data_IF_483672540063
#
_entry.id   IF_483672540063
#
_cell.length_a   1.000
_cell.length_b   1.000
_cell.length_c   1.000
_cell.angle_alpha   90.00
_cell.angle_beta   90.00
_cell.angle_gamma   90.00
#
_symmetry.space_group_name_H-M   'P 1'
#
loop_
_entity.id
_entity.type
_entity.pdbx_description
1 polymer ?
#
# COMPACT_ATOMS: atom_id res chain seq x y z
N UNK A 1 14.44 16.37 -14.84
CA UNK A 1 12.87 16.12 -15.34
C UNK A 1 12.94 14.48 -15.06
N UNK A 2 12.08 13.89 -14.09
CA UNK A 2 11.86 12.69 -13.54
C UNK A 2 10.70 12.44 -15.02
N UNK A 3 11.52 11.39 -14.99
CA UNK A 3 10.08 10.26 -15.98
C UNK A 3 9.69 9.29 -15.26
N UNK A 4 8.29 9.22 -15.17
CA UNK A 4 7.71 8.41 -14.13
C UNK A 4 6.51 7.29 -14.95
N UNK A 5 7.04 6.21 -14.51
CA UNK A 5 6.05 4.92 -15.04
C UNK A 5 4.67 5.01 -13.91
N UNK A 6 3.48 4.58 -13.92
CA UNK A 6 2.92 4.38 -12.77
C UNK A 6 2.11 3.07 -12.95
N UNK A 7 2.02 2.15 -12.25
CA UNK A 7 1.48 0.95 -12.18
C UNK A 7 0.07 1.13 -11.53
N UNK A 8 -1.13 1.15 -11.85
CA UNK A 8 -2.34 1.51 -11.72
C UNK A 8 -2.87 3.07 -11.62
N UNK A 9 -2.39 3.55 -12.92
CA UNK A 9 -2.85 5.32 -12.95
C UNK A 9 -4.02 5.33 -12.71
N UNK A 10 -5.21 4.41 -13.08
CA UNK A 10 -6.35 4.47 -12.79
C UNK A 10 -6.94 4.29 -11.59
N UNK A 11 -5.90 3.91 -10.76
CA UNK A 11 -6.72 3.71 -9.54
C UNK A 11 -6.16 5.53 -8.15
N UNK A 12 -7.08 5.28 -7.07
CA UNK A 12 -6.66 6.65 -6.48
C UNK A 12 -5.56 6.95 -6.35
N UNK A 13 -4.25 6.27 -5.96
CA UNK A 13 -2.95 6.57 -5.84
C UNK A 13 -2.35 7.41 -7.44
N UNK A 14 -2.61 6.53 -8.45
CA UNK A 14 -2.61 6.75 -9.97
C UNK A 14 -2.92 7.86 -10.80
N UNK A 15 -4.73 8.20 -10.07
CA UNK A 15 -5.25 9.88 -10.55
C UNK A 15 -4.17 10.60 -9.55
N UNK A 16 -4.11 10.52 -8.55
CA UNK A 16 -3.58 11.25 -7.49
C UNK A 16 -1.94 11.78 -7.94
N UNK A 17 -1.44 10.80 -8.44
CA UNK A 17 -0.20 10.73 -9.22
C UNK A 17 0.27 11.45 -10.14
N UNK A 18 -0.95 11.41 -11.36
CA UNK A 18 -0.71 12.58 -12.32
C UNK A 18 -1.62 13.66 -12.15
N UNK A 19 -2.24 13.77 -10.93
CA UNK A 19 -2.48 15.19 -10.71
C UNK A 19 -1.17 15.95 -10.10
N UNK A 20 -0.32 15.46 -9.42
CA UNK A 20 0.55 16.36 -9.18
C UNK A 20 1.78 16.25 -9.96
N UNK A 21 1.66 15.65 -10.82
CA UNK A 21 2.54 15.49 -12.53
C UNK A 21 1.93 16.60 -13.35
N UNK A 22 0.54 16.75 -13.01
CA UNK A 22 0.05 17.90 -13.92
C UNK A 22 0.64 19.42 -12.78
N UNK A 23 0.54 19.26 -12.47
CA UNK A 23 1.15 20.99 -11.20
C UNK A 23 2.69 21.08 -11.54
N UNK A 24 3.34 20.16 -11.67
CA UNK A 24 4.53 20.06 -11.95
C UNK A 24 5.38 19.75 -13.54
N UNK A 25 5.00 20.21 -15.03
CA UNK A 25 5.14 19.67 -15.73
C UNK A 25 6.40 20.26 -16.27
N UNK A 26 7.16 20.85 -15.73
CA UNK A 26 8.58 21.08 -16.08
C UNK A 26 9.46 19.97 -14.99
N UNK A 27 9.13 19.64 -14.33
CA UNK A 27 10.02 18.42 -13.27
C UNK A 27 8.99 16.97 -13.48
N UNK A 28 8.30 16.57 -13.69
CA UNK A 28 7.67 15.43 -13.96
C UNK A 28 7.08 15.19 -15.56
N UNK A 29 7.46 13.96 -16.05
CA UNK A 29 6.34 13.97 -17.50
C UNK A 29 6.12 12.11 -17.43
N UNK A 30 4.58 11.70 -17.21
CA UNK A 30 4.46 10.19 -16.97
C UNK A 30 4.70 9.94 -18.43
N UNK A 31 5.70 8.56 -18.49
CA UNK A 31 6.08 7.83 -19.46
C UNK A 31 5.27 6.69 -20.06
N UNK A 32 4.76 6.18 -18.88
CA UNK A 32 4.20 4.97 -19.05
C UNK A 32 2.82 4.78 -18.26
N UNK A 33 1.98 4.49 -18.47
CA UNK A 33 0.39 4.24 -17.40
C UNK A 33 0.07 2.88 -17.85
N UNK A 34 -0.60 2.32 -16.32
CA UNK A 34 -0.82 0.65 -16.25
C UNK A 34 -2.41 0.55 -15.96
N UNK A 35 -3.34 0.44 -16.49
CA UNK A 35 -4.24 0.42 -15.86
C UNK A 35 -4.85 -1.41 -15.95
N UNK A 36 -5.89 -1.87 -14.99
CA UNK A 36 -6.18 -3.18 -14.76
C UNK A 36 -7.75 -3.60 -16.34
N UNK A 37 -8.88 -2.76 -15.77
CA UNK A 37 -9.63 -3.05 -16.92
C UNK A 37 -10.17 -1.67 -17.41
N UNK A 38 -9.63 -0.12 -16.34
CA UNK A 38 -10.52 0.37 -16.81
C UNK A 38 -9.94 1.79 -17.88
N UNK A 39 -10.70 1.36 -18.96
CA UNK A 39 -9.85 2.05 -20.24
C UNK A 39 -10.43 3.08 -20.44
N UNK A 40 -11.70 3.53 -20.33
CA UNK A 40 -12.24 5.00 -20.68
C UNK A 40 -11.20 5.92 -19.80
N UNK A 41 -11.08 5.99 -18.45
CA UNK A 41 -10.14 6.41 -18.00
C UNK A 41 -8.80 6.68 -18.33
N UNK A 42 -8.37 5.34 -18.49
CA UNK A 42 -7.10 5.30 -19.26
C UNK A 42 -6.48 5.93 -20.28
N UNK A 43 -7.84 6.01 -21.44
CA UNK A 43 -7.61 6.51 -22.61
C UNK A 43 -7.71 8.25 -22.53
N UNK A 44 -8.66 8.61 -21.46
CA UNK A 44 -7.92 10.24 -21.36
C UNK A 44 -7.15 10.50 -20.55
N UNK A 45 -6.15 9.54 -19.90
CA UNK A 45 -4.86 9.91 -19.12
C UNK A 45 -4.04 10.02 -20.24
N UNK A 46 -4.20 8.83 -21.58
CA UNK A 46 -3.42 8.77 -22.66
C UNK A 46 -3.27 10.05 -23.26
N UNK A 47 -4.74 10.65 -23.85
CA UNK A 47 -5.02 11.72 -24.48
C UNK A 47 -4.16 13.18 -23.71
N UNK A 48 -4.07 13.23 -22.35
CA UNK A 48 -3.39 14.12 -21.88
C UNK A 48 -2.73 14.42 -21.57
N UNK A 49 -1.06 13.25 -21.02
CA UNK A 49 -0.23 12.85 -20.96
C UNK A 49 0.99 12.52 -21.74
N UNK A 50 0.43 12.03 -22.93
CA UNK A 50 1.04 11.62 -23.91
C UNK A 50 2.01 10.48 -23.78
N UNK A 51 1.82 9.64 -23.04
CA UNK A 51 2.86 8.57 -21.93
C UNK A 51 3.81 7.88 -23.69
N UNK A 52 4.74 6.96 -23.79
CA UNK A 52 5.35 6.11 -24.77
C UNK A 52 4.59 4.90 -24.73
N UNK A 53 4.02 4.33 -23.76
CA UNK A 53 3.30 3.12 -23.32
C UNK A 53 1.94 3.02 -22.68
N UNK A 54 0.67 2.42 -23.03
CA UNK A 54 -0.07 2.20 -22.51
C UNK A 54 -0.49 1.05 -22.12
N UNK A 55 -0.27 0.65 -20.86
CA UNK A 55 -0.95 -0.92 -20.38
C UNK A 55 -1.94 -1.25 -20.01
N UNK A 56 -3.14 -2.79 -20.28
CA UNK A 56 -4.29 -2.95 -19.78
C UNK A 56 -3.85 -4.19 -19.41
N UNK A 57 -4.05 -4.79 -18.17
CA UNK A 57 -3.74 -5.97 -17.68
C UNK A 57 -4.87 -7.09 -18.21
N UNK A 58 -6.23 -6.37 -17.92
CA UNK A 58 -7.25 -7.46 -18.41
C UNK A 58 -7.12 -7.36 -19.90
N UNK A 59 -7.23 -9.15 -20.51
CA UNK A 59 -6.72 -9.10 -21.73
C UNK A 59 -8.57 -8.70 -22.85
N UNK A 60 -9.83 -8.81 -22.03
CA UNK A 60 -10.90 -8.10 -22.71
C UNK A 60 -10.53 -6.46 -23.38
N UNK A 61 -10.35 -6.19 -22.22
CA UNK A 61 -10.08 -4.41 -22.11
C UNK A 61 -9.05 -3.76 -22.86
N UNK A 62 -8.15 -4.64 -22.91
CA UNK A 62 -6.69 -4.73 -23.86
C UNK A 62 -7.63 -4.66 -25.31
N UNK A 63 -8.18 -5.69 -25.98
CA UNK A 63 -8.42 -5.37 -26.96
C UNK A 63 -9.41 -4.22 -27.53
N UNK A 64 -10.07 -4.29 -26.55
CA UNK A 64 -11.58 -2.77 -27.25
C UNK A 64 -10.41 -1.77 -26.70
N UNK A 65 -9.48 -1.49 -25.65
CA UNK A 65 -8.66 -0.19 -26.66
C UNK A 65 -7.86 -0.19 -27.77
N UNK A 66 -7.30 -0.95 -27.67
CA UNK A 66 -6.19 -1.34 -28.81
C UNK A 66 -7.02 -1.25 -30.03
N UNK A 67 -8.36 -1.66 -30.52
CA UNK A 67 -8.75 -1.21 -31.58
C UNK A 67 -9.76 0.30 -31.67
N UNK A 68 -9.97 0.18 -30.34
CA UNK A 68 -10.02 1.90 -30.13
C UNK A 68 -9.05 3.19 -30.35
N UNK A 69 -8.08 3.05 -29.65
CA UNK A 69 -6.99 4.32 -29.57
C UNK A 69 -5.88 3.59 -30.78
N UNK A 70 -5.90 4.97 -31.93
CA UNK A 70 -5.37 5.07 -32.50
C UNK A 70 -4.09 6.19 -32.92
N UNK A 71 -4.22 6.37 -31.68
CA UNK A 71 -2.49 7.54 -31.15
C UNK A 71 -1.07 7.21 -31.46
N UNK A 72 -0.26 7.55 -30.82
CA UNK A 72 0.84 7.46 -30.93
C UNK A 72 1.64 6.38 -29.73
N UNK A 73 0.72 6.67 -28.78
CA UNK A 73 1.39 5.81 -27.41
C UNK A 73 0.93 4.67 -27.95
N UNK A 74 1.99 3.63 -27.36
CA UNK A 74 2.13 2.01 -27.90
C UNK A 74 1.08 1.59 -26.68
N UNK A 75 0.04 0.71 -27.22
CA UNK A 75 -1.00 -0.14 -26.13
C UNK A 75 -0.38 -1.27 -26.55
N UNK A 76 0.05 -1.65 -24.70
CA UNK A 76 0.54 -3.46 -24.49
C UNK A 76 -0.40 -4.02 -23.54
N UNK A 77 -0.63 -5.41 -23.71
CA UNK A 77 -2.09 -6.18 -22.79
C UNK A 77 -1.30 -7.46 -21.86
N UNK A 78 -2.17 -7.53 -21.04
CA UNK A 78 -1.48 -8.94 -20.84
C UNK A 78 -0.71 -8.33 -19.10
N UNK A 79 -0.32 -9.77 -18.57
CA UNK A 79 1.01 -9.42 -17.35
C UNK A 79 2.12 -8.64 -18.18
N UNK A 80 2.33 -8.63 -19.35
CA UNK A 80 3.70 -8.09 -20.11
C UNK A 80 3.29 -6.68 -19.85
N UNK A 81 2.55 -5.74 -19.90
CA UNK A 81 2.01 -4.82 -19.80
C UNK A 81 2.90 -4.23 -18.45
N UNK A 82 2.36 -4.69 -17.28
CA UNK A 82 3.16 -4.37 -15.70
C UNK A 82 4.73 -4.14 -15.95
N UNK A 83 5.17 -5.40 -16.53
CA UNK A 83 6.62 -5.57 -16.30
C UNK A 83 7.51 -4.67 -17.62
N UNK A 84 7.04 -4.87 -18.49
CA UNK A 84 7.11 -3.50 -20.20
C UNK A 84 7.22 -1.66 -19.25
N UNK A 85 6.05 -1.26 -18.22
CA UNK A 85 6.15 -0.31 -17.91
C UNK A 85 6.92 -0.19 -16.72
N UNK A 86 7.03 -1.31 -16.46
CA UNK A 86 8.06 -1.16 -15.12
C UNK A 86 9.59 -1.24 -15.46
N UNK A 87 9.92 -1.22 -16.49
CA UNK A 87 11.36 -1.70 -16.89
C UNK A 87 11.60 -0.49 -17.99
N UNK A 88 10.26 0.17 -18.30
CA UNK A 88 10.60 1.29 -19.83
C UNK A 88 11.94 1.74 -19.65
N UNK A 89 12.97 1.78 -20.60
CA UNK A 89 14.44 3.07 -20.21
C UNK A 89 14.25 4.44 -19.95
N UNK A 90 13.50 4.72 -19.90
CA UNK A 90 13.17 6.42 -20.03
C UNK A 90 12.62 6.43 -19.16
N UNK A 91 11.69 5.86 -17.63
CA UNK A 91 11.53 5.79 -16.83
C UNK A 91 12.77 6.10 -15.50
N UNK A 92 12.76 6.93 -14.67
CA UNK A 92 13.82 7.24 -13.82
C UNK A 92 12.88 6.67 -12.70
N UNK A 93 11.71 6.44 -12.08
CA UNK A 93 10.97 6.30 -11.30
C UNK A 93 9.49 5.25 -11.40
N UNK A 94 9.20 4.51 -10.97
CA UNK A 94 8.43 3.56 -10.73
C UNK A 94 7.47 3.72 -9.64
N UNK A 95 5.99 4.12 -9.71
CA UNK A 95 5.20 4.26 -8.51
C UNK A 95 3.81 2.70 -8.70
N UNK A 96 4.18 2.28 -7.73
CA UNK A 96 3.77 1.15 -7.92
C UNK A 96 1.94 1.08 -7.14
N UNK A 97 1.20 1.85 -7.90
CA UNK A 97 0.07 2.36 -7.53
C UNK A 97 -0.99 0.92 -7.82
N UNK A 98 -0.65 -0.29 -8.01
CA UNK A 98 -1.48 -1.47 -7.89
C UNK A 98 -1.67 -1.93 -6.41
N UNK A 99 -2.94 -3.01 -6.70
CA UNK A 99 -3.04 -3.44 -5.11
C UNK A 99 -2.80 -4.99 -5.07
N UNK A 100 -2.52 -5.62 -4.28
CA UNK A 100 -2.56 -7.10 -3.89
C UNK A 100 -1.05 -7.35 -4.38
N UNK A 101 -0.52 -8.77 -4.47
CA UNK A 101 0.70 -9.20 -4.49
C UNK A 101 0.77 -9.26 -5.76
N UNK A 102 0.45 -8.77 -6.76
CA UNK A 102 0.41 -8.33 -7.98
C UNK A 102 1.43 -7.44 -8.62
N UNK A 103 1.61 -6.61 -7.45
CA UNK A 103 2.70 -5.93 -7.42
C UNK A 103 4.45 -6.61 -7.14
N UNK A 104 4.73 -7.65 -6.87
CA UNK A 104 5.61 -7.92 -6.09
C UNK A 104 6.38 -7.74 -7.69
N UNK A 105 6.57 -8.72 -8.36
CA UNK A 105 7.23 -9.13 -9.99
C UNK A 105 7.31 -7.97 -10.52
N UNK A 106 6.46 -6.66 -10.63
CA UNK A 106 7.19 -5.88 -11.79
C UNK A 106 7.84 -4.57 -10.83
N UNK A 107 7.77 -4.64 -9.40
CA UNK A 107 8.87 -4.01 -8.27
C UNK A 107 9.81 -4.79 -8.27
N UNK A 108 9.71 -6.22 -8.33
CA UNK A 108 11.80 -6.74 -8.51
C UNK A 108 12.12 -6.11 -10.02
N UNK A 109 11.36 -6.51 -10.79
CA UNK A 109 11.87 -5.99 -12.59
C UNK A 109 12.11 -5.02 -12.26
N UNK A 110 11.37 -3.72 -11.59
CA UNK A 110 11.79 -2.20 -11.89
C UNK A 110 13.16 -1.98 -11.03
N UNK A 111 12.88 -2.54 -10.05
CA UNK A 111 14.38 -3.04 -9.25
C UNK A 111 15.95 -3.31 -10.14
N UNK A 112 16.14 -4.46 -10.65
CA UNK A 112 16.62 -5.01 -11.20
C UNK A 112 17.33 -3.73 -12.26
N UNK A 113 16.42 -3.29 -13.24
CA UNK A 113 16.13 -2.24 -14.17
C UNK A 113 16.75 -0.38 -13.51
N UNK A 114 16.93 -1.09 -12.12
CA UNK A 114 17.73 0.25 -11.16
C UNK A 114 16.64 1.76 -11.68
N UNK A 115 15.49 1.58 -11.65
CA UNK A 115 14.74 2.76 -11.33
C UNK A 115 14.38 2.95 -9.58
N UNK A 116 14.15 4.01 -9.66
CA UNK A 116 13.65 4.49 -7.95
C UNK A 116 12.48 3.74 -8.21
N UNK A 117 11.80 3.46 -6.87
CA UNK A 117 10.31 3.35 -6.93
C UNK A 117 9.88 3.98 -5.60
N UNK A 118 8.55 4.75 -6.12
CA UNK A 118 7.49 5.02 -5.54
C UNK A 118 6.88 3.65 -4.43
N UNK A 119 6.61 3.38 -3.51
CA UNK A 119 5.75 2.69 -3.02
C UNK A 119 4.75 2.87 -2.48
N UNK A 120 3.17 2.68 -3.37
CA UNK A 120 2.29 2.73 -2.66
C UNK A 120 1.22 1.52 -2.36
N UNK A 121 1.91 0.58 -2.83
CA UNK A 121 1.39 -1.31 -2.43
C UNK A 121 2.63 -1.58 -1.55
N UNK A 122 1.30 -1.89 -0.20
CA UNK A 122 2.03 -1.77 0.77
C UNK A 122 2.59 -3.34 0.70
N UNK A 123 1.65 -4.38 0.00
CA UNK A 123 1.72 -5.86 0.33
C UNK A 123 2.96 -6.40 -0.39
N UNK A 124 3.62 -5.18 -1.04
CA UNK A 124 5.03 -6.13 -1.86
C UNK A 124 6.07 -6.00 -0.78
N UNK A 125 6.26 -5.13 0.37
CA UNK A 125 6.94 -5.47 1.10
C UNK A 125 6.54 -6.25 2.50
N UNK A 126 5.02 -6.22 2.53
CA UNK A 126 4.29 -7.45 3.26
C UNK A 126 4.91 -8.48 2.68
N UNK A 127 4.74 -9.16 1.69
CA UNK A 127 4.87 -10.57 1.75
C UNK A 127 5.80 -10.76 1.27
N UNK A 128 6.67 -9.29 0.39
CA UNK A 128 8.42 -9.76 -0.28
C UNK A 128 9.57 -9.34 0.34
N UNK A 129 9.27 -8.52 1.54
CA UNK A 129 10.57 -7.76 1.92
C UNK A 129 11.92 -8.14 2.05
N UNK A 130 11.94 -9.11 2.64
CA UNK A 130 13.21 -9.84 2.63
C UNK A 130 13.88 -9.61 0.77
N UNK A 131 13.56 -9.91 0.35
CA UNK A 131 13.69 -10.25 -1.04
C UNK A 131 14.23 -8.88 -1.84
N UNK A 132 12.81 -8.15 -1.61
CA UNK A 132 12.95 -6.58 -2.02
C UNK A 132 13.72 -5.80 -1.39
N UNK A 133 13.91 -5.88 -0.33
CA UNK A 133 14.90 -4.89 0.54
C UNK A 133 16.32 -5.39 0.09
N UNK A 134 16.62 -6.66 0.21
CA UNK A 134 18.19 -7.40 -0.36
C UNK A 134 18.16 -6.89 -1.65
N UNK A 135 17.48 -6.85 -2.59
CA UNK A 135 17.19 -6.61 -3.84
C UNK A 135 17.93 -4.90 -4.37
N UNK A 136 16.55 -4.12 -3.43
CA UNK A 136 17.13 -2.99 -3.50
C UNK A 136 18.40 -1.98 -3.09
N UNK A 137 19.01 -3.24 -2.00
CA UNK A 137 20.42 -3.19 -1.21
C UNK A 137 21.11 -3.01 -2.71
N UNK A 138 21.31 -4.57 -3.37
CA UNK A 138 22.28 -4.77 -4.25
C UNK A 138 22.41 -3.93 -5.49
N UNK A 139 21.11 -3.53 -6.36
CA UNK A 139 20.92 -2.65 -6.80
C UNK A 139 21.12 -1.56 -6.80
N UNK A 140 21.63 -0.83 -5.42
CA UNK A 140 21.55 0.80 -4.93
C UNK A 140 19.93 1.47 -5.46
N UNK A 141 19.20 1.17 -5.15
CA UNK A 141 17.68 1.40 -5.39
C UNK A 141 16.96 1.88 -4.58
N UNK A 142 16.64 3.33 -4.14
CA UNK A 142 15.81 3.34 -3.17
C UNK A 142 14.49 3.09 -3.28
N UNK A 143 13.62 3.17 -2.81
CA UNK A 143 12.11 2.65 -1.96
C UNK A 143 12.05 3.82 -1.16
N UNK A 144 11.14 4.76 -2.18
CA UNK A 144 10.18 6.07 -0.78
C UNK A 144 8.91 5.37 -1.08
N UNK A 145 8.55 5.36 0.46
CA UNK A 145 7.10 5.24 1.05
C UNK A 145 6.07 6.56 0.20
N UNK A 146 4.86 5.97 -0.32
CA UNK A 146 3.82 6.56 -0.38
C UNK A 146 2.86 6.56 0.58
N UNK A 147 2.35 5.49 1.00
CA UNK A 147 1.63 5.19 2.16
C UNK A 147 1.86 6.73 3.11
N UNK A 148 0.85 7.34 3.40
CA UNK A 148 0.44 8.30 4.56
C UNK A 148 1.85 8.15 5.58
N UNK A 149 1.40 7.17 6.42
CA UNK A 149 1.94 6.65 7.81
C UNK A 149 3.29 6.23 7.61
N UNK A 150 4.00 5.78 6.02
CA UNK A 150 5.42 5.53 5.84
C UNK A 150 6.00 6.56 5.70
N UNK A 151 5.37 7.52 4.28
CA UNK A 151 5.77 8.96 4.32
C UNK A 151 5.93 9.91 5.37
N UNK A 152 5.21 9.45 6.16
CA UNK A 152 5.25 10.59 7.65
C UNK A 152 6.28 10.01 8.65
N UNK A 153 6.97 8.85 8.95
CA UNK A 153 8.06 8.52 9.50
C UNK A 153 9.62 8.56 8.82
N UNK A 154 9.10 8.52 6.89
CA UNK A 154 10.29 8.90 6.75
C UNK A 154 11.05 10.18 6.68
N UNK A 155 9.99 11.00 6.73
CA UNK A 155 9.89 12.57 6.68
C UNK A 155 10.84 12.74 8.49
N UNK A 156 10.28 12.35 9.20
CA UNK A 156 10.57 12.05 10.72
C UNK A 156 11.78 12.01 10.97
N UNK A 157 12.08 10.85 10.56
CA UNK A 157 13.85 10.62 10.24
C UNK A 157 15.03 11.41 9.44
N UNK A 158 14.08 11.81 8.79
CA UNK A 158 15.30 12.65 7.66
C UNK A 158 15.81 13.53 8.97
N UNK A 159 17.06 13.62 8.11
CA UNK A 159 18.45 14.45 9.44
C UNK A 159 18.93 13.65 10.84
N UNK A 160 18.09 12.81 11.45
CA UNK A 160 17.74 11.82 12.15
C UNK A 160 19.18 10.48 12.26
N UNK A 161 20.13 10.58 13.43
CA UNK A 161 20.46 9.19 13.17
C UNK A 161 19.56 8.11 13.84
N UNK A 162 20.08 6.76 13.06
CA UNK A 162 18.89 5.86 13.62
C UNK A 162 19.49 5.00 15.05
N UNK A 163 20.54 5.47 15.22
CA UNK A 163 20.76 5.50 16.75
C UNK A 163 20.24 5.93 17.62
N UNK A 164 19.61 6.91 17.53
CA UNK A 164 18.86 8.73 18.30
C UNK A 164 17.46 8.01 18.06
N UNK A 165 17.19 7.50 17.62
CA UNK A 165 15.47 6.58 17.54
C UNK A 165 15.37 5.24 18.27
N UNK A 166 14.23 5.48 19.44
CA UNK A 166 14.03 4.24 20.12
C UNK A 166 12.64 3.92 19.24
N UNK A 167 11.65 4.57 18.79
CA UNK A 167 10.61 3.64 18.38
C UNK A 167 9.89 4.61 17.25
N UNK A 168 9.26 4.04 16.66
CA UNK A 168 8.46 4.09 15.76
C UNK A 168 6.99 4.12 16.00
N UNK A 169 6.02 4.85 15.91
CA UNK A 169 4.70 5.26 16.34
C UNK A 169 3.61 5.76 14.89
N UNK A 170 3.39 4.37 14.52
CA UNK A 170 2.26 4.51 13.38
C UNK A 170 1.11 5.00 13.94
N UNK A 171 0.50 6.04 13.19
CA UNK A 171 -1.21 6.13 13.59
C UNK A 171 -2.30 5.63 12.95
N UNK A 172 -2.90 5.32 13.15
CA UNK A 172 -4.72 4.92 12.92
C UNK A 172 -5.61 5.18 13.15
N UNK A 173 -6.76 5.37 11.96
CA UNK A 173 -8.28 6.31 12.04
C UNK A 173 -8.67 5.40 12.65
N UNK A 174 -8.24 3.57 13.61
CA UNK A 174 -8.82 3.50 14.12
C UNK A 174 -10.61 2.50 13.36
N UNK A 175 -10.99 2.77 12.07
CA UNK A 175 -11.53 2.59 11.17
C UNK A 175 -13.24 2.75 11.46
N UNK A 176 -14.28 2.43 10.47
CA UNK A 176 -15.63 2.89 11.47
C UNK A 176 -16.14 2.35 12.16
N UNK A 177 -15.82 1.02 12.83
CA UNK A 177 -15.90 0.14 13.41
C UNK A 177 -15.12 0.59 15.40
N UNK A 178 -14.56 1.78 14.90
CA UNK A 178 -13.69 1.90 16.73
C UNK A 178 -14.73 2.14 17.87
N UNK A 179 -15.95 2.39 17.53
CA UNK A 179 -16.46 3.19 18.65
C UNK A 179 -18.42 2.10 18.69
N UNK A 180 -17.88 1.06 18.02
CA UNK A 180 -18.59 0.12 18.34
C UNK A 180 -18.78 -1.14 19.59
N UNK A 181 -19.73 -1.36 20.44
CA UNK A 181 -20.27 -1.81 20.94
C UNK A 181 -19.42 -3.64 20.78
N UNK A 182 -18.37 -3.92 21.55
CA UNK A 182 -17.57 -5.47 21.52
C UNK A 182 -18.70 -6.48 20.74
N UNK A 183 -20.09 -6.66 21.47
CA UNK A 183 -20.91 -7.91 20.89
C UNK A 183 -21.37 -7.17 19.55
N UNK A 184 -21.16 -6.11 18.75
CA UNK A 184 -21.88 -5.53 17.59
C UNK A 184 -20.58 -5.67 16.51
N UNK A 185 -19.65 -5.74 17.18
CA UNK A 185 -18.81 -5.93 15.88
C UNK A 185 -18.46 -7.31 15.35
N UNK A 186 -18.88 -8.51 15.95
CA UNK A 186 -18.68 -9.68 14.79
C UNK A 186 -20.63 -9.79 13.82
N UNK A 187 -20.94 -8.76 13.85
CA UNK A 187 -22.32 -8.59 13.10
C UNK A 187 -22.00 -7.67 12.20
N UNK A 188 -21.03 -6.85 12.12
CA UNK A 188 -21.08 -5.69 11.18
C UNK A 188 -20.76 -6.23 9.76
N UNK A 189 -21.72 -5.22 8.94
CA UNK A 189 -21.96 -5.63 7.27
C UNK A 189 -20.98 -5.41 6.41
N UNK A 190 -20.90 -5.46 5.20
CA UNK A 190 -20.02 -4.49 4.33
C UNK A 190 -19.97 -3.16 4.36
N UNK A 191 -21.28 -2.58 4.16
CA UNK A 191 -21.82 -1.43 3.84
C UNK A 191 -21.52 -0.93 5.41
N UNK A 192 -21.57 -1.09 6.48
CA UNK A 192 -21.40 -0.74 7.79
C UNK A 192 -19.99 -0.54 7.67
N UNK A 193 -18.96 -1.29 7.28
CA UNK A 193 -17.30 -1.13 7.30
C UNK A 193 -17.19 -0.12 6.06
N UNK A 194 -17.55 -0.19 5.10
CA UNK A 194 -17.53 0.73 3.86
C UNK A 194 -17.69 2.29 4.43
N UNK A 195 -18.17 2.86 5.32
CA UNK A 195 -18.16 4.38 5.96
C UNK A 195 -17.35 4.79 6.53
N UNK A 196 -15.88 4.79 5.99
CA UNK A 196 -14.77 5.43 6.48
C UNK A 196 -14.66 6.58 6.81
N UNK A 197 -14.72 7.19 8.31
CA UNK A 197 -15.01 8.56 8.72
C UNK A 197 -14.16 9.42 8.30
N UNK A 198 -12.87 9.31 7.92
CA UNK A 198 -11.65 10.47 7.07
C UNK A 198 -11.21 10.09 5.66
N UNK A 199 -11.17 8.77 5.71
CA UNK A 199 -10.69 8.63 3.88
C UNK A 199 -11.74 7.83 3.08
N UNK A 200 -11.14 8.78 1.37
CA UNK A 200 -12.20 7.70 0.71
C UNK A 200 -11.33 7.22 0.08
N UNK A 201 -11.27 5.46 0.15
CA UNK A 201 -10.39 4.52 -0.51
C UNK A 201 -11.03 3.89 -1.21
N UNK A 202 -10.41 2.93 -1.70
CA UNK A 202 -10.94 0.96 -2.21
C UNK A 202 -11.47 0.17 -1.02
N UNK A 203 -12.27 -0.79 -2.03
CA UNK A 203 -13.18 -1.22 -0.75
C UNK A 203 -12.70 -1.96 0.12
N UNK A 204 -11.45 -2.94 -0.94
CA UNK A 204 -10.30 -3.65 0.04
C UNK A 204 -9.86 -3.18 1.22
N UNK A 205 -8.94 -2.22 1.11
CA UNK A 205 -8.49 -1.06 1.89
C UNK A 205 -8.98 -1.08 3.20
N UNK A 206 -10.99 -0.51 2.88
CA UNK A 206 -11.35 0.24 3.80
C UNK A 206 -12.22 -0.97 4.94
N UNK A 207 -12.01 -2.20 4.30
CA UNK A 207 -12.50 -3.62 5.14
C UNK A 207 -11.15 -3.71 6.24
N UNK A 208 -9.90 -3.35 5.66
CA UNK A 208 -8.57 -4.31 6.20
C UNK A 208 -8.97 -2.90 7.40
N UNK A 209 -8.92 -1.55 7.63
CA UNK A 209 -9.41 -0.54 8.36
C UNK A 209 -10.23 -0.84 8.72
N UNK A 210 -10.95 -1.27 8.52
CA UNK A 210 -12.33 -1.43 9.82
C UNK A 210 -11.79 -2.62 10.62
N UNK A 211 -10.94 -3.32 10.11
CA UNK A 211 -10.71 -4.47 11.25
C UNK A 211 -9.23 -4.68 11.59
N UNK A 212 -8.13 -3.65 11.64
CA UNK A 212 -6.90 -3.10 11.71
C UNK A 212 -6.29 -4.30 11.27
N UNK A 213 -6.46 -4.96 10.13
CA UNK A 213 -5.69 -6.01 9.22
C UNK A 213 -4.46 -4.71 8.56
N UNK A 214 -5.23 -3.38 7.93
CA UNK A 214 -4.90 -2.58 7.32
C UNK A 214 -3.30 -2.14 7.98
N UNK A 215 -3.63 -1.87 9.41
CA UNK A 215 -2.38 -1.61 10.61
C UNK A 215 -1.27 -2.53 10.92
N UNK A 216 -2.22 -3.90 10.85
CA UNK A 216 -0.83 -4.66 10.67
C UNK A 216 -0.42 -4.96 9.67
N UNK A 217 -0.64 -5.15 8.17
CA UNK A 217 0.69 -4.85 7.00
C UNK A 217 1.30 -3.23 7.12
N UNK A 218 0.80 -2.35 7.69
CA UNK A 218 1.78 -1.40 8.11
C UNK A 218 2.82 -1.14 8.63
N UNK A 219 2.60 -2.32 9.85
CA UNK A 219 3.90 -2.82 10.74
C UNK A 219 4.67 -3.43 10.31
N UNK A 220 4.50 -4.54 9.39
CA UNK A 220 5.37 -5.45 8.71
C UNK A 220 6.41 -4.36 7.73
N UNK A 221 5.59 -3.66 6.89
CA UNK A 221 5.77 -2.78 5.85
C UNK A 221 7.12 -1.76 6.53
N UNK A 222 6.24 -1.22 7.91
CA UNK A 222 7.68 -0.33 8.54
C UNK A 222 9.01 -1.03 8.76
N UNK A 223 8.58 -2.67 9.26
CA UNK A 223 9.66 -3.07 9.69
C UNK A 223 10.79 -3.24 8.33
N UNK A 224 10.40 -3.36 7.35
CA UNK A 224 10.88 -3.84 6.16
C UNK A 224 11.86 -2.47 5.45
N UNK A 225 10.85 -1.18 5.75
CA UNK A 225 11.40 -0.50 5.25
C UNK A 225 12.50 0.77 5.67
N UNK A 226 11.89 0.71 6.78
CA UNK A 226 13.38 1.23 8.05
C UNK A 226 14.04 0.53 8.86
N UNK A 227 14.18 -0.62 8.57
CA UNK A 227 14.74 -1.61 9.68
C UNK A 227 14.76 -1.49 11.15
N UNK A 228 14.03 -1.74 11.38
CA UNK A 228 13.14 -1.36 12.97
C UNK A 228 12.34 -2.48 13.73
N UNK A 229 12.62 -3.08 14.31
CA UNK A 229 12.34 -4.47 15.04
C UNK A 229 11.00 -4.01 15.67
N UNK A 230 10.39 -5.39 15.50
CA UNK A 230 8.83 -5.54 16.00
C UNK A 230 8.39 -4.54 17.54
N UNK A 231 9.17 -4.77 18.43
CA UNK A 231 9.41 -4.48 19.44
C UNK A 231 9.72 -2.95 19.59
N UNK A 232 10.37 -2.11 18.56
CA UNK A 232 9.84 -0.67 18.75
C UNK A 232 9.36 -0.34 17.52
N UNK A 233 8.30 -0.62 17.22
CA UNK A 233 6.84 -0.53 16.74
C UNK A 233 5.96 -0.61 17.27
N UNK A 234 5.50 0.55 17.57
CA UNK A 234 4.23 1.35 18.49
C UNK A 234 3.43 1.61 17.52
N UNK A 235 1.89 1.22 17.61
CA UNK A 235 0.70 1.59 16.86
C UNK A 235 -0.27 2.31 17.93
N UNK A 236 -0.65 3.54 17.37
CA UNK A 236 -1.86 4.57 18.48
C UNK A 236 -2.78 4.85 16.75
N UNK A 237 -4.10 4.49 18.14
CA UNK A 237 -5.41 4.89 17.30
C UNK A 237 -5.39 6.72 17.33
N UNK A 238 -5.30 7.58 16.55
CA UNK A 238 -6.00 9.23 15.79
C UNK A 238 -7.05 8.86 15.06
N UNK A 239 -8.05 9.61 15.45
CA UNK A 239 -9.31 9.54 14.53
C UNK A 239 -9.42 10.82 13.34
N UNK A 240 -8.69 11.72 14.29
CA UNK A 240 -9.12 12.80 12.79
C UNK A 240 -7.65 12.62 11.93
N UNK A 241 -6.98 11.92 11.71
CA UNK A 241 -6.01 11.33 10.47
C UNK A 241 -5.13 13.07 10.24
N UNK A 242 -4.85 13.37 11.31
CA UNK A 242 -3.87 14.78 10.89
C UNK A 242 -2.62 14.56 11.25
N UNK A 243 -2.26 13.88 12.53
CA UNK A 243 -1.41 13.17 12.60
C UNK A 243 -0.68 12.02 11.87
N UNK A 244 0.35 11.67 10.95
CA UNK A 244 -0.05 10.87 9.95
C UNK A 244 0.99 9.74 10.91
N UNK A 245 2.05 10.08 11.26
CA UNK A 245 2.48 9.28 12.21
C UNK A 245 3.80 9.93 12.84
N UNK A 246 5.03 8.98 13.85
CA UNK A 246 5.78 9.80 14.66
C UNK A 246 6.82 8.93 14.70
N UNK A 247 7.81 9.41 15.41
CA UNK A 247 8.94 8.39 15.82
C UNK A 247 9.13 8.81 17.39
N UNK A 248 9.38 8.08 18.08
CA UNK A 248 10.45 8.65 19.63
C UNK A 248 12.04 8.47 19.75
N UNK A 249 12.51 9.61 20.14
CA UNK A 249 14.14 10.18 20.23
C UNK A 249 14.13 8.99 21.49
N UNK A 250 15.53 8.61 22.26
CA UNK A 250 16.02 8.34 22.97
C UNK A 250 15.54 9.33 24.62
N UNK A 251 15.46 9.99 24.05
CA UNK A 251 15.77 11.25 25.61
C UNK A 251 14.26 11.44 25.24
N UNK A 252 12.90 10.90 24.66
CA UNK A 252 11.50 10.82 24.81
C UNK A 252 10.69 11.94 24.09
N UNK A 253 11.83 12.66 23.52
CA UNK A 253 11.28 13.82 22.43
C UNK A 253 10.44 12.85 21.24
N UNK A 254 9.30 13.26 21.15
CA UNK A 254 8.33 12.75 19.70
C UNK A 254 8.34 13.83 18.53
N UNK A 255 8.81 13.20 17.61
CA UNK A 255 8.60 14.19 16.13
C UNK A 255 7.31 13.39 15.59
N UNK A 256 6.95 14.42 15.40
CA UNK A 256 5.51 14.16 13.95
C UNK A 256 5.51 14.60 12.78
N UNK A 257 4.85 14.26 11.99
CA UNK A 257 4.62 14.95 10.47
C UNK A 257 2.74 14.86 10.90
N UNK A 258 2.19 16.08 10.31
CA UNK A 258 0.93 16.72 10.12
C UNK A 258 0.86 17.34 8.91
N UNK A 259 -0.54 16.88 8.64
CA UNK A 259 -1.40 17.46 7.32
C UNK A 259 -2.61 16.93 7.06
N UNK A 260 -3.41 17.84 6.19
CA UNK A 260 -4.87 17.06 6.13
C UNK A 260 -5.12 15.79 5.48
N UNK A 261 -5.83 15.12 5.66
CA UNK A 261 -5.48 14.12 5.04
C UNK A 261 -5.63 13.69 3.54
N UNK A 262 -4.49 14.07 2.68
CA UNK A 262 -4.60 14.28 1.37
C UNK A 262 -3.55 13.51 0.58
N UNK A 263 -3.29 12.36 -0.15
CA UNK A 263 -2.09 11.43 -0.60
C UNK A 263 -1.38 12.05 -1.38
N UNK A 264 -1.80 13.32 -1.98
CA UNK A 264 -0.96 13.95 -3.09
C UNK A 264 0.48 14.70 -2.22
N UNK A 265 0.39 15.23 -1.01
CA UNK A 265 1.06 15.40 -0.25
C UNK A 265 2.26 14.38 -0.16
N UNK A 266 2.31 12.92 0.12
CA UNK A 266 3.10 11.73 0.63
C UNK A 266 3.58 11.66 -1.03
N UNK A 267 2.55 11.66 -1.93
CA UNK A 267 3.13 11.24 -3.43
C UNK A 267 3.92 12.36 -4.12
N UNK A 268 3.92 13.85 -3.84
CA UNK A 268 5.08 14.42 -4.08
C UNK A 268 6.61 14.36 -3.53
N UNK A 269 5.94 13.94 -2.15
CA UNK A 269 7.50 14.08 -1.43
C UNK A 269 8.29 12.86 -1.83
N UNK A 270 7.67 11.71 -2.31
CA UNK A 270 8.51 10.81 -3.17
C UNK A 270 8.77 10.79 -4.29
N UNK A 271 8.19 11.95 -5.28
CA UNK A 271 8.29 12.10 -6.40
C UNK A 271 9.58 13.68 -6.76
N UNK A 272 9.54 14.13 -4.88
CA UNK A 272 10.67 15.36 -5.46
C UNK A 272 11.70 15.60 -4.66
N UNK A 273 11.80 14.26 -3.27
CA UNK A 273 13.10 13.79 -2.67
C UNK A 273 14.20 14.26 -3.02
N UNK A 274 15.28 14.64 -2.44
CA UNK A 274 14.94 15.53 -1.58
C UNK A 274 14.23 16.59 -1.61
N UNK A 275 13.60 17.14 -2.03
CA UNK A 275 13.07 18.77 -2.09
C UNK A 275 11.80 18.67 -1.84
N UNK A 276 11.50 19.68 -1.49
CA UNK A 276 9.86 20.15 -1.44
C UNK A 276 9.35 21.53 -2.43
N UNK A 277 8.27 21.06 -2.65
CA UNK A 277 7.52 22.04 -3.52
C UNK A 277 6.83 22.48 -3.33
N UNK A 278 5.90 23.36 -3.78
CA UNK A 278 4.72 23.91 -3.55
C UNK A 278 3.72 22.56 -4.27
N UNK A 279 2.30 22.54 -3.43
CA UNK A 279 1.05 21.68 -3.72
C UNK A 279 -0.04 22.60 -3.49
N UNK A 280 -1.03 22.83 -4.26
CA UNK A 280 -1.73 22.68 -4.77
C UNK A 280 -3.18 22.11 -3.80
N UNK A 281 -2.93 22.29 -2.23
CA UNK A 281 -3.86 21.59 -1.27
C UNK A 281 -4.36 22.40 -0.55
N UNK A 282 -5.73 21.94 0.55
CA UNK A 282 -5.84 22.80 1.54
C UNK A 282 -4.64 22.45 2.68
N UNK A 283 -4.50 23.43 3.45
CA UNK A 283 -3.80 23.17 4.69
C UNK A 283 -4.00 23.27 5.85
N UNK A 284 -3.10 22.84 7.18
CA UNK A 284 -3.93 22.90 8.57
C UNK A 284 -4.10 24.50 8.45
N UNK A 285 -4.90 24.91 9.16
CA UNK A 285 -5.43 26.19 9.67
C UNK A 285 -5.32 26.24 11.05
N UNK A 286 -4.06 26.73 12.09
CA UNK A 286 -4.45 26.82 13.38
C UNK A 286 -4.66 27.99 13.73
N UNK A 287 -5.57 28.50 13.24
CA UNK A 287 -6.24 29.43 13.70
C UNK A 287 -8.04 28.88 13.76
N UNK A 288 -8.36 28.02 13.41
CA UNK A 288 -9.39 27.61 13.53
C UNK A 288 -9.08 26.37 15.35
N UNK A 289 -10.07 25.52 15.64
CA UNK A 289 -10.20 24.90 16.73
C UNK A 289 -9.54 23.53 16.50
N UNK A 290 -8.72 23.39 17.04
CA UNK A 290 -8.10 21.54 16.35
C UNK A 290 -7.98 20.66 17.57
N UNK A 291 -8.80 19.83 17.44
CA UNK A 291 -8.47 18.50 18.72
C UNK A 291 -7.78 17.31 18.02
N UNK A 292 -6.89 17.14 18.68
CA UNK A 292 -6.43 15.78 18.62
C UNK A 292 -5.83 14.57 19.81
N UNK A 293 -6.69 13.78 19.34
CA UNK A 293 -7.40 12.50 20.45
C UNK A 293 -6.61 11.43 20.00
N UNK A 294 -5.37 10.98 21.13
CA UNK A 294 -5.14 10.04 20.39
C UNK A 294 -5.42 8.75 21.78
N UNK A 295 -5.86 7.41 21.46
CA UNK A 295 -5.84 6.13 22.20
C UNK A 295 -5.84 5.03 21.76
N UNK A 296 -5.19 3.60 22.83
CA UNK A 296 -4.93 2.80 22.55
C UNK A 296 -5.81 1.59 21.21
N UNK A 297 -4.87 0.96 20.60
CA UNK A 297 -5.94 -0.24 19.46
C UNK A 297 -6.58 -0.96 19.86
N UNK A 298 -8.13 -1.26 19.98
CA UNK A 298 -9.06 -2.21 20.75
C UNK A 298 -8.37 -3.51 19.88
N UNK A 299 -7.15 -4.20 20.61
CA UNK A 299 -6.65 -5.53 19.68
C UNK A 299 -7.52 -6.97 20.27
N UNK A 300 -8.08 -6.33 21.91
CA UNK A 300 -9.39 -7.89 21.75
C UNK A 300 -10.37 -7.87 20.89
N UNK A 301 -11.14 -6.58 20.71
CA UNK A 301 -12.08 -6.52 19.27
C UNK A 301 -11.30 -6.75 18.37
N UNK A 302 -10.61 -6.46 17.65
CA UNK A 302 -9.67 -6.47 15.97
C UNK A 302 -7.86 -7.08 16.22
N UNK A 303 -7.96 -8.57 16.22
CA UNK A 303 -6.68 -9.55 16.83
C UNK A 303 -6.18 -9.18 15.91
N UNK A 304 -6.54 -8.56 14.49
CA UNK A 304 -5.61 -8.69 13.56
C UNK A 304 -4.16 -8.40 13.57
N UNK A 305 -4.43 -6.70 14.52
CA UNK A 305 -2.81 -5.88 14.49
C UNK A 305 -1.99 -7.15 15.58
N UNK A 306 -2.74 -7.73 16.29
CA UNK A 306 -1.43 -8.56 17.04
C UNK A 306 -1.03 -9.94 16.02
N UNK A 307 -2.33 -10.64 15.65
CA UNK A 307 -1.24 -11.70 14.85
C UNK A 307 -0.18 -10.89 13.76
N UNK A 308 -0.66 -9.96 13.53
CA UNK A 308 0.54 -9.34 12.32
C UNK A 308 1.87 -9.16 13.08
N UNK A 309 2.00 -8.85 14.10
CA UNK A 309 3.45 -8.56 14.80
C UNK A 309 3.67 -10.10 14.56
N UNK A 310 2.74 -11.34 15.58
CA UNK A 310 3.13 -12.86 15.66
C UNK A 310 3.88 -12.93 14.06
N UNK A 311 3.14 -13.06 12.99
CA UNK A 311 3.80 -13.22 11.87
C UNK A 311 5.09 -12.74 10.94
N UNK A 312 5.15 -11.20 11.58
CA UNK A 312 6.19 -10.39 11.02
C UNK A 312 7.26 -11.09 12.12
N UNK A 313 7.19 -11.37 13.52
CA UNK A 313 8.61 -11.89 13.92
C UNK A 313 8.92 -13.31 13.92
N UNK A 314 7.97 -14.07 13.24
CA UNK A 314 8.25 -15.89 12.88
C UNK A 314 8.83 -15.40 11.22
N UNK A 315 8.54 -14.40 10.49
CA UNK A 315 9.10 -13.59 9.29
C UNK A 315 8.71 -14.93 8.51
N UNK A 316 9.66 -15.41 7.35
CA UNK A 316 9.55 -16.59 6.29
C UNK A 316 8.46 -16.06 5.67
N UNK A 317 7.80 -17.15 4.96
CA UNK A 317 6.71 -16.77 4.37
C UNK A 317 5.15 -16.44 5.13
N UNK A 318 5.42 -16.64 6.17
CA UNK A 318 4.08 -16.04 7.29
C UNK A 318 2.94 -14.57 6.59
N UNK A 319 4.34 -14.06 6.70
CA UNK A 319 3.35 -12.40 6.32
C UNK A 319 2.74 -12.36 4.99
N UNK A 320 3.78 -13.27 3.43
CA UNK A 320 2.69 -13.28 2.57
C UNK A 320 1.20 -14.42 2.45
N UNK A 321 1.95 -15.27 3.38
CA UNK A 321 0.21 -16.05 3.56
C UNK A 321 -1.01 -15.22 4.44
N UNK A 322 -0.61 -14.46 5.32
CA UNK A 322 -1.34 -13.72 6.00
C UNK A 322 -1.78 -12.37 5.12
N UNK A 323 -0.88 -12.16 4.52
CA UNK A 323 -1.38 -11.44 3.23
C UNK A 323 -2.38 -11.50 2.36
N UNK A 324 -2.16 -12.90 1.25
CA UNK A 324 -3.00 -13.89 0.58
C UNK A 324 -4.32 -14.04 1.04
N UNK A 325 -4.46 -14.79 2.38
CA UNK A 325 -5.41 -14.96 2.86
C UNK A 325 -6.31 -14.33 3.71
N UNK A 326 -5.71 -13.01 4.44
CA UNK A 326 -6.88 -11.91 4.08
C UNK A 326 -7.14 -11.30 3.00
N UNK A 327 -6.67 -10.62 2.01
CA UNK A 327 -6.76 -10.35 0.60
C UNK A 327 -8.47 -11.41 -0.10
N UNK A 328 -7.90 -12.75 0.24
CA UNK A 328 -9.02 -13.36 0.18
C UNK A 328 -10.17 -13.83 0.64
N UNK A 329 -10.12 -13.50 2.03
CA UNK A 329 -11.30 -13.68 2.75
C UNK A 329 -12.18 -12.42 2.82
N UNK A 330 -11.48 -10.68 2.74
CA UNK A 330 -12.24 -9.64 2.45
C UNK A 330 -12.65 -9.92 1.31
N UNK A 331 -12.41 -10.45 -0.29
CA UNK A 331 -13.50 -10.12 -0.89
C UNK A 331 -14.36 -10.85 -1.04
N UNK A 332 -14.54 -12.44 -0.08
CA UNK A 332 -15.11 -13.33 -0.01
C UNK A 332 -16.54 -12.28 1.09
N UNK A 333 -16.26 -11.50 1.75
CA UNK A 333 -16.87 -10.34 3.18
C UNK A 333 -17.41 -9.94 2.06
N UNK A 334 -16.83 -8.87 1.30
CA UNK A 334 -17.55 -7.95 0.49
C UNK A 334 -18.75 -8.82 -0.65
N UNK A 335 -18.36 -9.95 -0.77
CA UNK A 335 -19.34 -10.49 -1.79
C UNK A 335 -20.45 -11.38 -0.91
N UNK A 336 -20.46 -10.98 0.27
CA UNK A 336 -21.52 -11.40 1.15
C UNK A 336 -21.88 -12.82 1.56
N UNK A 337 -20.61 -13.81 0.82
CA UNK A 337 -20.31 -15.09 1.25
C UNK A 337 -19.72 -15.60 2.74
N UNK A 338 -19.36 -14.50 3.63
CA UNK A 338 -18.72 -14.70 5.05
C UNK A 338 -19.07 -13.41 5.38
N UNK A 339 -19.20 -13.63 7.27
CA UNK A 339 -19.80 -12.62 8.03
C UNK A 339 -17.90 -12.18 8.18
N UNK A 340 -18.16 -10.85 9.03
CA UNK A 340 -16.30 -9.68 9.54
C UNK A 340 -15.86 -10.25 10.21
N UNK A 341 -16.37 -11.46 10.90
CA UNK A 341 -15.23 -12.01 12.44
C UNK A 341 -14.92 -13.22 11.70
N UNK A 342 -15.61 -13.84 10.74
CA UNK A 342 -14.95 -15.03 9.66
C UNK A 342 -13.47 -14.27 9.06
N UNK A 343 -13.15 -13.39 8.70
CA UNK A 343 -12.08 -12.88 8.09
C UNK A 343 -10.43 -13.20 9.08
N UNK A 344 -11.11 -12.60 10.38
CA UNK A 344 -9.52 -13.36 10.92
C UNK A 344 -9.45 -15.04 11.51
N UNK A 345 -10.48 -15.42 11.04
CA UNK A 345 -10.44 -16.82 11.55
C UNK A 345 -10.42 -17.56 10.88
N UNK A 346 -10.62 -16.99 9.24
CA UNK A 346 -9.61 -17.86 7.82
C UNK A 346 -8.24 -17.33 7.71
N UNK A 347 -7.55 -15.96 7.87
CA UNK A 347 -6.43 -15.88 8.01
C UNK A 347 -5.79 -17.03 9.42
N UNK A 348 -6.11 -17.02 10.51
CA UNK A 348 -5.34 -18.12 11.41
C UNK A 348 -5.42 -19.23 10.75
N UNK A 349 -6.57 -19.87 10.43
CA UNK A 349 -6.81 -21.36 9.82
C UNK A 349 -5.87 -21.34 8.71
N UNK A 350 -5.81 -20.60 7.95
CA UNK A 350 -4.50 -21.03 6.56
C UNK A 350 -3.21 -20.66 7.10
N UNK A 351 -2.88 -19.78 8.07
CA UNK A 351 -1.28 -19.63 8.50
C UNK A 351 -1.23 -20.98 9.59
N UNK A 352 -2.17 -21.41 10.43
CA UNK A 352 -2.34 -22.64 11.49
C UNK A 352 -2.02 -24.38 10.08
N UNK A 353 -2.43 -24.08 9.02
CA UNK A 353 -2.42 -25.48 7.93
C UNK A 353 -0.85 -24.89 6.97
N UNK A 354 0.18 -24.01 7.05
CA UNK A 354 0.96 -23.83 6.71
C UNK A 354 2.39 -24.61 7.01
N UNK A 355 2.73 -25.51 6.75
CA UNK A 355 3.67 -26.65 6.83
C UNK A 355 4.95 -26.65 5.87
N UNK A 356 5.48 -25.57 5.17
CA UNK A 356 6.72 -25.44 4.74
C UNK A 356 7.46 -24.25 4.80
N UNK A 357 8.66 -24.83 4.74
CA UNK A 357 10.09 -23.88 5.23
C UNK A 357 10.91 -24.20 3.91
N UNK A 358 10.67 -23.64 2.83
CA UNK A 358 11.05 -23.19 1.40
C UNK A 358 12.19 -22.02 1.41
N UNK A 359 13.55 -22.16 0.32
CA UNK A 359 13.84 -20.96 0.06
C UNK A 359 13.33 -19.82 -0.19
N UNK A 360 13.31 -18.35 0.40
CA UNK A 360 12.66 -17.32 0.27
C UNK A 360 13.43 -16.84 -0.98
N UNK A 361 12.91 -17.44 -2.47
CA UNK A 361 12.73 -16.83 -3.90
C UNK A 361 11.45 -16.14 -4.51
N UNK A 362 11.57 -15.41 -5.08
CA UNK A 362 10.48 -15.08 -5.96
C UNK A 362 9.33 -16.15 -6.08
N UNK A 363 9.79 -17.12 -7.01
CA UNK A 363 9.04 -18.35 -7.64
C UNK A 363 8.21 -19.12 -6.46
N UNK A 364 8.88 -19.03 -4.84
CA UNK A 364 8.57 -19.66 -4.04
C UNK A 364 7.58 -19.12 -3.29
N UNK A 365 8.11 -17.63 -3.37
CA UNK A 365 6.84 -16.31 -2.42
C UNK A 365 5.31 -16.24 -3.54
N UNK A 366 5.78 -16.62 -5.10
CA UNK A 366 4.14 -16.25 -5.60
C UNK A 366 3.99 -17.43 -5.68
N UNK A 367 4.38 -18.85 -5.26
CA UNK A 367 3.81 -20.19 -4.91
C UNK A 367 2.87 -20.55 -3.48
N UNK A 368 3.67 -19.79 -2.55
CA UNK A 368 2.81 -19.79 -1.56
C UNK A 368 1.89 -18.86 -1.08
N UNK A 369 2.14 -17.68 -2.23
CA UNK A 369 0.79 -16.87 -1.99
C UNK A 369 -0.59 -17.12 -3.00
N UNK A 370 -0.24 -18.04 -3.97
CA UNK A 370 -0.97 -18.87 -4.19
C UNK A 370 -1.52 -19.88 -4.14
N UNK A 371 -0.75 -20.75 -2.88
CA UNK A 371 -1.64 -21.65 -1.98
C UNK A 371 -1.96 -21.14 -1.48
N UNK A 372 -1.90 -19.97 -0.61
CA UNK A 372 -2.77 -19.42 0.53
C UNK A 372 -4.21 -18.66 -0.42
N UNK A 373 -4.41 -18.29 -0.98
CA UNK A 373 -5.18 -18.08 -1.72
C UNK A 373 -6.25 -19.46 -1.77
N UNK A 374 -5.88 -20.50 -2.33
CA UNK A 374 -6.32 -21.44 -2.86
C UNK A 374 -6.56 -22.19 -1.28
N UNK A 375 -5.92 -21.96 -0.26
CA UNK A 375 -6.33 -22.80 0.88
C UNK A 375 -7.78 -21.70 1.92
N UNK A 376 -7.31 -20.33 1.44
CA UNK A 376 -8.36 -19.64 1.76
C UNK A 376 -9.89 -20.16 1.39
N UNK A 377 -10.11 -20.04 0.11
CA UNK A 377 -10.73 -20.21 -0.45
C UNK A 377 -11.78 -21.57 -0.04
N UNK A 378 -10.94 -22.77 -0.16
CA UNK A 378 -11.18 -23.93 0.81
C UNK A 378 -12.03 -23.70 2.28
N UNK A 379 -11.38 -23.23 2.68
CA UNK A 379 -12.29 -22.78 4.47
C UNK A 379 -13.49 -21.84 4.23
N UNK A 380 -13.45 -20.68 3.01
CA UNK A 380 -14.65 -20.19 3.10
C UNK A 380 -15.65 -21.35 2.77
N UNK A 381 -15.32 -21.90 1.84
CA UNK A 381 -16.82 -22.68 0.83
C UNK A 381 -16.83 -23.65 2.48
N UNK A 382 -16.27 -23.88 2.89
CA UNK A 382 -16.71 -25.05 4.15
C UNK A 382 -17.57 -24.34 5.04
N UNK A 383 -18.15 -23.09 5.34
CA UNK A 383 -18.84 -22.62 5.70
C UNK A 383 -20.15 -21.74 5.38
#
# INVERSE_FOLDING_TARGET
MKYVSILGSTGSIGTQTLDVIKQHPDQFKAVALVAHRNIDLLEQQINEFNPLIAGVVDEQAYMLLKERYHGSTKIIGGKEALISAATIQEATMVVTAIVGAVGIEPTVEAIKARKTIGLANKETLVAGGPLITALAKEYNVAILPIDSEHSAIFQCLEGQAKSNVDSLILTASGGPLRTWPSERITSATAEDCLKHPTWNMGSKITIDSASLFNKGLEVIEAHWLFDFDFDHIDVVVHPQSIIHSMIRLNDGAILAQMGNPDMREPIQYALTYPKRMHLDMKHLDFKELLTLEFMPPRVDDFPALNLAYEVGKIGGFKPAVFNAANETAVYAFLDGKIIFSDIYKIVTAVLESMGRDDDFTLDNLLAIDQWARIKASEFINRR
#
